data_IF_963446497109
#
_entry.id   IF_963446497109
#
_cell.length_a   1.000
_cell.length_b   1.000
_cell.length_c   1.000
_cell.angle_alpha   90.00
_cell.angle_beta   90.00
_cell.angle_gamma   90.00
#
_symmetry.space_group_name_H-M   'P 1'
#
loop_
_entity.id
_entity.type
_entity.pdbx_description
1 polymer ?
#
# COMPACT_ATOMS: atom_id res chain seq x y z
N UNK A 1 -13.81 16.74 18.01
CA UNK A 1 -12.49 15.42 17.56
C UNK A 1 -11.53 16.76 17.28
N UNK A 2 -9.90 16.21 17.36
CA UNK A 2 -8.82 16.58 16.95
C UNK A 2 -8.96 16.16 15.63
N UNK A 3 -8.23 17.63 14.45
CA UNK A 3 -8.31 17.21 13.22
C UNK A 3 -6.83 16.14 13.24
N UNK A 4 -7.31 15.45 12.08
CA UNK A 4 -6.11 14.31 12.09
C UNK A 4 -4.79 15.01 11.20
N UNK A 5 -3.73 14.62 11.69
CA UNK A 5 -2.13 15.66 11.18
C UNK A 5 -2.69 15.45 9.35
N UNK A 6 -1.38 16.07 8.69
CA UNK A 6 -1.62 16.63 7.27
C UNK A 6 -1.12 15.11 6.55
N UNK A 7 0.10 14.55 7.51
CA UNK A 7 0.84 13.39 6.85
C UNK A 7 -0.13 12.34 7.00
N UNK A 8 -0.90 12.05 7.82
CA UNK A 8 -2.34 11.07 8.35
C UNK A 8 -3.14 11.04 7.15
N UNK A 9 -3.72 12.28 6.87
CA UNK A 9 -4.64 12.68 5.49
C UNK A 9 -3.95 11.86 4.11
N UNK A 10 -2.65 12.59 3.83
CA UNK A 10 -1.89 12.10 2.66
C UNK A 10 -1.78 10.76 2.69
N UNK A 11 -1.19 10.03 3.70
CA UNK A 11 -0.75 8.65 3.56
C UNK A 11 -2.12 7.89 3.63
N UNK A 12 -2.98 8.00 4.09
CA UNK A 12 -4.23 7.31 4.38
C UNK A 12 -4.95 7.44 2.91
N UNK A 13 -5.00 8.89 1.71
CA UNK A 13 -5.46 8.92 0.80
C UNK A 13 -4.77 7.91 -0.19
N UNK A 14 -3.12 8.20 -0.43
CA UNK A 14 -1.89 7.77 -1.16
C UNK A 14 -2.74 5.98 -0.68
N UNK A 15 -2.71 4.94 0.38
CA UNK A 15 -3.14 4.01 0.37
C UNK A 15 -4.44 3.60 0.11
N UNK A 16 -5.87 4.27 -0.04
CA UNK A 16 -6.91 4.40 -0.78
C UNK A 16 -6.59 4.13 -1.88
N UNK A 17 -6.30 4.95 -2.86
CA UNK A 17 -6.14 4.99 -4.02
C UNK A 17 -5.15 3.81 -4.24
N UNK A 18 -3.70 3.79 -4.29
CA UNK A 18 -3.18 2.51 -4.68
C UNK A 18 -3.89 0.88 -4.50
N UNK A 19 -4.28 0.45 -3.65
CA UNK A 19 -5.23 -0.23 -3.19
C UNK A 19 -6.14 -0.46 -4.11
N UNK A 20 -7.00 0.92 -4.30
CA UNK A 20 -8.20 0.43 -5.77
C UNK A 20 -7.96 0.33 -6.76
N UNK A 21 -6.81 0.98 -7.35
CA UNK A 21 -6.14 1.03 -8.45
C UNK A 21 -5.40 -0.32 -9.10
N UNK A 22 -4.78 -0.99 -7.94
CA UNK A 22 -4.58 -2.23 -7.74
C UNK A 22 -5.41 -3.35 -8.15
N UNK A 23 -6.76 -3.13 -7.12
CA UNK A 23 -8.05 -4.16 -7.47
C UNK A 23 -8.80 -4.23 -8.98
N UNK A 24 -8.28 -2.86 -9.35
CA UNK A 24 -9.46 -2.44 -10.41
C UNK A 24 -8.52 -2.54 -11.83
N UNK A 25 -7.75 -2.34 -11.88
CA UNK A 25 -7.07 -1.63 -12.82
C UNK A 25 -5.58 -1.87 -12.81
N UNK A 26 -4.73 -2.69 -12.91
CA UNK A 26 -3.16 -2.78 -12.18
C UNK A 26 -2.60 -2.18 -13.72
N UNK A 27 -2.93 -2.07 -14.50
CA UNK A 27 -1.96 -1.56 -15.87
C UNK A 27 -1.84 0.04 -15.68
N UNK A 28 -2.43 0.32 -14.70
CA UNK A 28 -2.40 1.75 -14.00
C UNK A 28 -1.13 2.28 -13.34
N UNK A 29 -0.50 0.70 -12.55
CA UNK A 29 0.70 1.56 -11.54
C UNK A 29 1.74 1.17 -11.69
N UNK A 30 2.03 0.95 -13.15
CA UNK A 30 3.23 0.47 -13.98
C UNK A 30 3.48 -0.73 -14.38
N UNK A 31 4.05 -0.97 -15.56
CA UNK A 31 4.10 -2.14 -16.53
C UNK A 31 5.41 -3.32 -15.89
N UNK A 32 5.60 -3.09 -14.64
CA UNK A 32 6.52 -3.90 -14.02
C UNK A 32 6.08 -5.39 -13.57
N UNK A 33 4.82 -5.27 -12.71
CA UNK A 33 4.14 -6.28 -12.43
C UNK A 33 3.28 -7.05 -13.40
N UNK A 34 4.21 -8.08 -13.80
CA UNK A 34 3.49 -9.27 -14.55
C UNK A 34 3.31 -10.42 -13.62
N UNK A 35 1.78 -10.10 -13.07
CA UNK A 35 2.12 -10.86 -11.80
C UNK A 35 0.80 -12.12 -12.18
N UNK A 36 0.64 -13.67 -11.85
CA UNK A 36 0.24 -14.66 -12.26
C UNK A 36 -1.29 -14.44 -11.65
N UNK A 37 -1.95 -13.65 -11.68
CA UNK A 37 -3.51 -13.72 -11.06
C UNK A 37 -4.17 -12.35 -11.83
N UNK A 38 -5.72 -13.18 -11.93
CA UNK A 38 -6.43 -12.48 -12.48
C UNK A 38 -7.46 -11.62 -12.15
N UNK A 39 -7.83 -11.32 -10.69
CA UNK A 39 -8.48 -10.66 -9.59
C UNK A 39 -7.81 -10.77 -8.18
N UNK A 40 -7.52 -9.74 -8.00
CA UNK A 40 -7.46 -9.69 -6.69
C UNK A 40 -7.77 -8.72 -5.80
N UNK A 41 -8.31 -8.72 -4.12
CA UNK A 41 -8.73 -7.80 -3.30
C UNK A 41 -7.84 -7.72 -1.99
N UNK A 42 -7.79 -6.36 -1.97
CA UNK A 42 -7.54 -6.03 -0.78
C UNK A 42 -7.97 -5.65 0.56
N UNK A 43 -8.04 -6.23 1.27
CA UNK A 43 -8.87 -5.59 2.67
C UNK A 43 -7.52 -4.89 3.83
N UNK A 44 -7.64 -3.74 4.26
CA UNK A 44 -6.92 -2.82 5.16
C UNK A 44 -6.93 -3.50 6.66
N UNK A 45 -6.23 -4.31 7.34
CA UNK A 45 -6.82 -4.05 8.84
C UNK A 45 -6.29 -3.40 9.61
N UNK A 46 -4.68 -2.53 9.17
CA UNK A 46 -4.37 -1.49 9.83
C UNK A 46 -3.45 -0.64 9.25
N UNK A 47 -3.16 0.29 9.05
CA UNK A 47 -2.41 1.52 7.94
C UNK A 47 -2.00 2.54 9.53
N UNK A 48 -0.52 2.54 9.28
CA UNK A 48 -0.10 3.74 10.05
C UNK A 48 0.99 4.66 9.61
N UNK A 49 1.13 5.98 9.65
CA UNK A 49 1.98 7.11 9.15
C UNK A 49 2.63 7.78 9.73
N UNK A 50 3.79 7.98 9.35
CA UNK A 50 4.81 9.30 10.15
C UNK A 50 5.43 9.63 9.14
N UNK A 51 5.67 11.14 9.40
CA UNK A 51 6.61 11.99 8.81
C UNK A 51 7.99 11.74 8.53
N UNK A 52 8.96 12.10 8.16
CA UNK A 52 10.14 11.27 8.35
C UNK A 52 11.08 13.25 7.84
N UNK A 53 11.90 12.94 8.92
CA UNK A 53 12.96 14.37 8.43
C UNK A 53 13.13 15.07 7.21
N UNK A 54 13.49 14.04 6.16
CA UNK A 54 13.21 14.76 4.81
C UNK A 54 12.15 15.27 4.41
N UNK A 55 10.73 15.27 4.88
CA UNK A 55 9.55 15.54 4.61
C UNK A 55 9.03 14.73 3.37
N UNK A 56 10.08 13.25 3.94
CA UNK A 56 8.75 12.85 3.09
C UNK A 56 7.79 11.67 3.97
N UNK A 57 6.53 10.82 4.10
CA UNK A 57 5.98 10.20 4.80
C UNK A 57 6.32 8.19 4.30
N UNK A 58 6.52 8.07 5.49
CA UNK A 58 6.67 6.55 5.75
C UNK A 58 5.57 6.04 6.19
N UNK A 59 4.68 5.10 5.38
CA UNK A 59 3.42 4.26 5.71
C UNK A 59 3.33 2.99 5.53
N UNK A 60 2.78 2.46 6.67
CA UNK A 60 2.98 0.79 6.83
C UNK A 60 1.66 0.26 6.76
N UNK A 61 1.64 -1.01 6.16
CA UNK A 61 0.31 -1.30 5.89
C UNK A 61 0.12 -2.74 6.47
N UNK A 62 -0.95 -3.12 7.09
CA UNK A 62 -1.20 -4.50 7.54
C UNK A 62 -2.42 -4.66 7.38
N UNK A 63 -2.76 -5.94 6.50
CA UNK A 63 -3.88 -6.12 5.90
C UNK A 63 -3.72 -7.97 5.76
N UNK A 64 -4.98 -8.16 4.75
CA UNK A 64 -5.27 -9.80 3.69
C UNK A 64 -5.70 -9.29 2.57
N UNK A 65 -5.02 -10.05 1.59
CA UNK A 65 -5.60 -10.43 0.27
C UNK A 65 -6.16 -11.47 -0.20
N UNK A 66 -6.71 -11.30 -1.43
CA UNK A 66 -7.25 -12.37 -1.91
C UNK A 66 -7.17 -12.07 -3.18
N UNK A 67 -6.22 -13.43 -4.22
CA UNK A 67 -6.10 -13.91 -5.58
C UNK A 67 -6.50 -14.51 -6.10
N UNK A 68 -7.35 -14.62 -7.15
CA UNK A 68 -8.66 -15.33 -7.25
C UNK A 68 -9.41 -16.35 -6.57
N UNK A 69 -9.01 -17.88 -6.60
CA UNK A 69 -9.65 -18.78 -5.72
C UNK A 69 -8.85 -19.24 -4.86
N UNK A 70 -7.51 -18.28 -4.70
CA UNK A 70 -6.78 -18.82 -3.58
C UNK A 70 -7.10 -18.74 -2.29
N UNK A 71 -6.53 -19.21 -0.97
CA UNK A 71 -6.53 -18.62 0.73
C UNK A 71 -6.31 -17.52 0.61
N UNK A 72 -7.19 -17.02 1.48
CA UNK A 72 -6.57 -15.06 2.31
C UNK A 72 -5.53 -15.02 2.38
N UNK A 73 -4.65 -14.23 2.16
CA UNK A 73 -3.43 -14.61 3.06
C UNK A 73 -2.91 -13.13 3.58
N UNK A 74 -2.51 -13.13 4.57
CA UNK A 74 -1.68 -11.79 5.28
C UNK A 74 -0.62 -11.27 4.59
N UNK A 75 -0.45 -9.54 4.62
CA UNK A 75 0.24 -9.04 3.62
C UNK A 75 0.92 -8.08 4.83
N UNK A 76 1.87 -7.50 4.64
CA UNK A 76 2.70 -6.48 4.78
C UNK A 76 3.44 -5.20 3.68
N UNK A 77 3.27 -4.03 3.78
CA UNK A 77 3.67 -3.35 2.87
C UNK A 77 4.35 -2.25 3.67
N UNK A 78 5.28 -1.33 2.98
CA UNK A 78 5.70 -0.38 3.33
C UNK A 78 5.71 0.53 2.14
N UNK A 79 5.36 2.10 2.48
CA UNK A 79 5.44 3.01 1.33
C UNK A 79 6.53 4.03 1.82
N UNK A 80 7.49 4.48 1.14
CA UNK A 80 8.08 6.33 0.88
C UNK A 80 7.49 7.23 -0.08
N UNK A 81 6.85 7.97 0.34
CA UNK A 81 6.06 9.00 -0.25
C UNK A 81 7.11 10.66 0.01
N UNK A 82 7.40 10.72 -1.52
CA UNK A 82 8.08 12.27 -1.16
C UNK A 82 7.13 13.01 -1.89
N UNK A 83 7.17 14.37 -1.67
CA UNK A 83 6.75 15.28 -2.32
C UNK A 83 7.38 15.82 -3.14
N UNK A 84 7.41 16.02 -4.85
CA UNK A 84 8.17 16.52 -6.17
C UNK A 84 7.42 17.09 -6.69
N UNK A 85 7.45 18.78 -6.90
CA UNK A 85 6.68 19.58 -7.72
C UNK A 85 5.49 19.45 -7.54
N UNK A 86 5.32 19.56 -6.08
CA UNK A 86 3.76 19.58 -5.62
C UNK A 86 2.71 18.31 -5.80
N UNK A 87 3.64 17.34 -6.26
CA UNK A 87 2.69 15.80 -5.93
C UNK A 87 3.62 15.01 -5.38
N UNK A 88 2.57 14.09 -4.67
CA UNK A 88 3.05 13.12 -3.88
C UNK A 88 3.65 11.62 -4.73
N UNK A 89 4.61 11.38 -4.58
CA UNK A 89 4.88 10.11 -5.51
C UNK A 89 5.60 9.04 -4.68
N UNK A 90 5.17 7.96 -4.60
CA UNK A 90 5.59 6.54 -3.64
C UNK A 90 7.37 6.58 -4.54
N UNK A 91 8.32 6.73 -3.69
CA UNK A 91 9.79 6.31 -3.95
C UNK A 91 10.26 5.03 -3.69
N UNK A 92 9.65 4.33 -2.73
CA UNK A 92 9.85 2.92 -2.20
C UNK A 92 8.80 1.98 -1.65
N UNK A 93 8.73 1.06 -2.11
CA UNK A 93 7.47 0.43 -2.34
C UNK A 93 8.15 -1.37 -1.78
N UNK A 94 7.91 -1.56 -0.32
CA UNK A 94 7.94 -2.90 -0.09
C UNK A 94 7.28 -3.89 0.71
N UNK A 95 6.91 -4.98 -0.39
CA UNK A 95 5.74 -5.76 0.07
C UNK A 95 6.24 -7.06 0.13
N UNK A 96 5.36 -7.37 1.29
CA UNK A 96 5.59 -9.32 1.82
C UNK A 96 4.30 -10.15 2.19
N UNK A 97 4.25 -11.13 1.97
CA UNK A 97 2.93 -11.43 2.21
C UNK A 97 3.49 -12.26 3.55
N UNK A 98 2.94 -12.39 4.61
CA UNK A 98 2.35 -13.34 5.50
C UNK A 98 2.68 -14.49 5.92
N UNK A 99 3.59 -15.16 4.85
CA UNK A 99 4.27 -16.65 5.18
C UNK A 99 4.66 -16.94 6.43
N UNK A 100 3.86 -18.20 6.89
CA UNK A 100 4.49 -18.64 7.87
C UNK A 100 5.51 -20.34 7.72
N UNK A 101 6.79 -19.82 7.98
CA UNK A 101 7.62 -21.55 7.78
C UNK A 101 7.21 -22.31 8.89
N UNK A 102 5.91 -23.03 8.86
CA UNK A 102 6.07 -23.70 9.90
C UNK A 102 7.01 -25.35 9.48
N UNK A 103 8.06 -25.32 9.79
CA UNK A 103 8.88 -26.64 10.05
C UNK A 103 8.46 -27.14 10.93
#
# INVERSE_FOLDING_TARGET
MAEQPLWEQIGSSFVQHYYQMFDSDRSQLGSIYSLPFTKIAHSITAQDHQPTPDNCILSMVVGQLKADEDPIMGFHQSFILKNINDAWVCTNDMFRLAIHNFG
#
